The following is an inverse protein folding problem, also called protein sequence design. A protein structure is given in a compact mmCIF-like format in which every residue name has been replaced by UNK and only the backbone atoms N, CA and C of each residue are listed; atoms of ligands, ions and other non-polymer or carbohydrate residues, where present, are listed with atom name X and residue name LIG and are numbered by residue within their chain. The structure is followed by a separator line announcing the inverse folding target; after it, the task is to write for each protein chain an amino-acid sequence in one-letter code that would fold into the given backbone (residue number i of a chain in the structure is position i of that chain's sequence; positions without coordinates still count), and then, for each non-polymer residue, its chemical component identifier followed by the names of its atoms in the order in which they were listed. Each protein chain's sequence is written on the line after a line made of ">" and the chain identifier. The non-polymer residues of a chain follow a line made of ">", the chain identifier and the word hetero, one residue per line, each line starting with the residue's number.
data_IF_354370673052
#
_entry.id   IF_354370673052
#
_cell.length_a   1.000
_cell.length_b   1.000
_cell.length_c   1.000
_cell.angle_alpha   90.00
_cell.angle_beta   90.00
_cell.angle_gamma   90.00
#
_symmetry.space_group_name_H-M   'P 1'
#
loop_
_entity.id
_entity.type
_entity.pdbx_description
1 polymer ?
#
# COMPACT_ATOMS: atom_id res chain seq x y z
N UNK A 1 -30.88 -3.78 15.29
CA UNK A 1 -29.09 -4.40 14.91
C UNK A 1 -28.55 -3.60 14.56
N UNK A 2 -27.35 -2.87 15.14
CA UNK A 2 -26.79 -1.69 14.54
C UNK A 2 -25.52 -2.49 13.79
N UNK A 3 -25.95 -2.55 12.56
CA UNK A 3 -24.70 -2.94 11.70
C UNK A 3 -23.29 -2.42 12.24
N UNK A 4 -22.82 -2.64 12.51
CA UNK A 4 -21.06 -2.32 12.87
C UNK A 4 -20.42 -1.95 11.73
N UNK A 5 -20.70 -0.78 11.02
CA UNK A 5 -19.55 -0.74 9.80
C UNK A 5 -18.47 -1.47 10.18
N UNK A 6 -18.02 -2.01 8.88
CA UNK A 6 -16.93 -3.11 9.13
C UNK A 6 -15.86 -1.82 9.39
N UNK A 7 -14.96 -2.21 11.02
CA UNK A 7 -13.57 -1.60 10.91
C UNK A 7 -12.94 -1.53 9.77
N UNK A 8 -12.66 -0.52 8.72
CA UNK A 8 -11.66 -0.89 7.71
C UNK A 8 -10.46 -1.06 8.17
N UNK A 9 -9.85 -0.37 9.50
CA UNK A 9 -8.69 -0.74 10.37
C UNK A 9 -8.60 -2.47 10.73
N UNK A 10 -9.35 -2.84 10.91
CA UNK A 10 -9.61 -4.85 11.39
C UNK A 10 -9.43 -5.69 10.05
N UNK A 11 -8.32 -6.64 10.28
CA UNK A 11 -8.15 -7.45 9.42
C UNK A 11 -9.53 -8.59 9.61
N UNK A 12 -10.10 -8.72 8.15
CA UNK A 12 -10.71 -9.88 7.62
C UNK A 12 -10.17 -10.78 8.85
N UNK A 13 -10.96 -11.78 9.54
CA UNK A 13 -11.10 -13.02 10.41
C UNK A 13 -10.28 -14.20 10.11
N UNK A 14 -10.42 -14.31 8.67
CA UNK A 14 -9.81 -15.14 7.67
C UNK A 14 -8.06 -14.88 7.34
N UNK A 15 -7.74 -13.63 7.30
CA UNK A 15 -6.20 -13.24 7.69
C UNK A 15 -5.81 -12.65 8.79
N UNK A 16 -4.87 -13.93 9.39
CA UNK A 16 -4.31 -13.60 10.68
C UNK A 16 -2.90 -12.46 10.50
N UNK A 17 -3.14 -11.65 10.83
CA UNK A 17 -2.01 -10.45 11.15
C UNK A 17 -0.49 -11.41 11.02
N UNK A 18 0.87 -11.21 10.63
CA UNK A 18 1.55 -11.59 10.55
C UNK A 18 2.40 -11.10 11.89
N UNK A 19 2.21 -9.79 12.22
CA UNK A 19 2.78 -9.07 12.96
C UNK A 19 1.36 -8.28 13.65
N UNK A 20 1.74 -7.52 15.19
CA UNK A 20 0.75 -6.51 15.53
C UNK A 20 0.68 -4.93 14.98
N UNK A 21 -0.28 -4.99 14.30
CA UNK A 21 -0.49 -3.15 13.53
C UNK A 21 -0.40 -2.22 14.82
N UNK A 22 -0.17 -1.06 13.91
CA UNK A 22 0.16 0.08 14.53
C UNK A 22 -0.71 1.13 13.86
N UNK A 23 -1.50 2.34 14.61
CA UNK A 23 -2.37 3.21 14.28
C UNK A 23 -1.30 4.16 13.48
N UNK A 24 -0.13 3.70 13.95
CA UNK A 24 1.11 4.80 13.22
C UNK A 24 1.57 4.22 11.98
N UNK A 25 2.34 4.90 11.25
CA UNK A 25 3.17 4.53 9.94
C UNK A 25 4.46 3.61 10.64
N UNK A 26 4.30 2.32 9.97
CA UNK A 26 5.59 1.68 10.05
C UNK A 26 6.88 1.54 9.42
N UNK A 27 6.72 2.67 8.22
CA UNK A 27 7.64 2.55 7.81
C UNK A 27 8.07 1.44 6.77
N UNK A 28 6.98 0.40 6.26
CA UNK A 28 6.77 -0.51 5.61
C UNK A 28 7.31 -0.41 4.42
N UNK A 29 7.04 1.27 3.49
CA UNK A 29 7.29 1.12 2.45
C UNK A 29 6.26 0.90 1.30
N UNK A 30 5.41 0.21 1.75
CA UNK A 30 4.40 -0.10 0.91
C UNK A 30 3.65 0.87 -0.07
N UNK A 31 2.70 1.27 1.08
CA UNK A 31 1.99 3.00 0.69
C UNK A 31 3.32 3.78 -0.79
N UNK A 32 4.16 3.29 -0.45
CA UNK A 32 5.28 4.53 -1.32
C UNK A 32 5.30 3.76 -2.91
N UNK A 33 5.48 2.28 -2.58
CA UNK A 33 6.15 1.70 -3.70
C UNK A 33 4.86 0.30 -4.77
N UNK A 34 3.40 0.38 -3.81
CA UNK A 34 2.44 -0.46 -4.06
C UNK A 34 1.65 -0.17 -5.31
N UNK A 35 0.88 1.08 -4.75
CA UNK A 35 -0.44 1.47 -5.52
C UNK A 35 0.17 2.55 -6.36
N UNK A 36 -0.74 1.89 -7.40
CA UNK A 36 -0.61 3.38 -8.63
C UNK A 36 -0.77 4.55 -8.27
N UNK A 37 -0.42 5.69 -8.34
CA UNK A 37 -0.75 6.95 -8.34
C UNK A 37 -0.37 7.83 -9.45
N UNK A 38 -2.07 8.35 -10.39
CA UNK A 38 -1.73 9.14 -11.41
C UNK A 38 -1.43 10.47 -10.95
N UNK A 39 -1.75 11.40 -9.65
CA UNK A 39 -0.97 12.59 -9.42
C UNK A 39 0.19 12.75 -9.63
N UNK A 40 0.78 11.46 -9.26
CA UNK A 40 1.78 11.69 -9.26
C UNK A 40 3.22 10.90 -10.24
N UNK A 41 2.48 10.50 -11.12
CA UNK A 41 2.92 10.00 -12.41
C UNK A 41 3.29 8.25 -11.69
N UNK A 42 3.38 7.66 -10.97
CA UNK A 42 4.16 6.41 -10.26
C UNK A 42 2.74 5.40 -10.53
N UNK A 43 3.70 4.79 -11.45
CA UNK A 43 2.76 3.68 -11.22
C UNK A 43 2.44 2.78 -10.27
N UNK A 44 1.82 1.51 -10.97
CA UNK A 44 1.40 0.36 -10.42
C UNK A 44 2.88 -0.33 -9.64
N UNK A 45 3.40 -0.81 -8.37
CA UNK A 45 4.38 -1.12 -8.49
C UNK A 45 5.59 -0.58 -8.30
N UNK A 46 5.75 0.51 -8.86
CA UNK A 46 7.29 1.14 -8.71
C UNK A 46 7.25 2.13 -7.32
N UNK A 47 8.08 2.12 -7.08
CA UNK A 47 8.88 2.71 -5.91
C UNK A 47 8.50 4.39 -6.29
N UNK A 48 8.39 4.63 -4.97
CA UNK A 48 7.94 6.45 -5.36
C UNK A 48 9.30 7.06 -5.39
N UNK A 49 9.40 8.76 -6.08
CA UNK A 49 10.98 8.73 -5.82
C UNK A 49 11.39 9.21 -4.40
N UNK A 50 10.37 9.63 -3.87
CA UNK A 50 10.39 9.92 -2.43
C UNK A 50 10.69 9.12 -1.74
N UNK A 51 10.65 7.64 -2.10
CA UNK A 51 11.38 6.32 -1.02
C UNK A 51 12.63 6.21 -0.80
N UNK A 52 13.37 6.09 0.26
CA UNK A 52 14.43 5.99 0.60
C UNK A 52 14.67 4.31 0.89
N UNK A 53 16.07 3.93 0.73
CA UNK A 53 16.60 2.64 1.03
C UNK A 53 16.29 2.06 2.03
N UNK A 54 16.06 2.56 2.89
CA UNK A 54 15.29 2.06 4.20
C UNK A 54 13.47 1.93 4.13
N UNK A 55 13.08 2.28 3.22
CA UNK A 55 11.86 2.01 2.90
C UNK A 55 10.67 3.52 3.96
N UNK A 56 11.43 4.23 3.98
CA UNK A 56 10.82 5.60 4.88
C UNK A 56 10.62 6.76 3.45
N UNK A 57 9.66 7.55 3.74
CA UNK A 57 9.44 8.62 2.83
C UNK A 57 9.78 9.71 3.14
N UNK A 58 10.97 10.43 2.46
CA UNK A 58 11.76 11.49 2.43
C UNK A 58 10.71 12.91 2.74
N UNK A 59 9.41 12.68 2.46
CA UNK A 59 8.61 14.08 2.76
C UNK A 59 7.65 13.84 3.40
N UNK A 60 7.69 12.67 4.21
CA UNK A 60 6.07 12.50 4.94
C UNK A 60 5.38 13.13 5.41
N UNK A 61 5.90 14.69 5.86
CA UNK A 61 4.97 15.68 6.86
C UNK A 61 4.99 16.45 5.46
N UNK A 62 4.96 16.58 4.36
CA UNK A 62 5.02 17.10 3.72
C UNK A 62 4.17 16.39 2.25
N UNK A 63 4.28 15.55 2.57
CA UNK A 63 3.18 14.43 1.37
C UNK A 63 1.87 14.90 0.67
N UNK A 64 1.92 15.09 -0.46
CA UNK A 64 0.39 15.39 -1.03
C UNK A 64 -0.69 14.88 -0.33
N UNK A 65 -2.21 15.23 -0.53
CA UNK A 65 -3.26 14.70 0.00
C UNK A 65 -3.35 13.49 -0.52
N UNK A 66 -3.29 13.39 -1.98
CA UNK A 66 -3.29 11.85 -2.35
C UNK A 66 -2.62 10.93 -1.53
N UNK A 67 -1.22 11.11 -0.61
CA UNK A 67 -0.58 9.99 0.02
C UNK A 67 -0.89 10.01 1.76
N UNK A 68 -1.48 11.45 2.15
CA UNK A 68 -2.05 12.06 3.10
C UNK A 68 -3.61 11.04 3.62
N UNK A 69 -4.65 11.19 2.19
CA UNK A 69 -5.60 10.42 2.41
C UNK A 69 -5.37 8.66 2.75
N UNK A 70 -4.37 7.84 2.59
CA UNK A 70 -3.43 7.18 3.00
C UNK A 70 -3.31 6.39 4.37
N UNK A 71 -4.11 6.29 5.01
CA UNK A 71 -4.23 5.81 6.75
C UNK A 71 -3.47 4.45 7.15
N UNK A 72 -2.52 4.41 7.35
CA UNK A 72 -1.86 3.24 7.91
C UNK A 72 -3.19 2.14 8.94
N UNK A 73 -2.96 1.01 8.35
CA UNK A 73 -3.99 0.08 8.36
C UNK A 73 -3.34 -1.23 8.65
N UNK A 74 -4.13 -2.29 8.90
CA UNK A 74 -3.94 -3.83 9.22
C UNK A 74 -2.59 -4.05 8.15
N UNK A 75 -2.91 -3.83 6.68
CA UNK A 75 -1.76 -4.31 5.99
C UNK A 75 -0.61 -3.71 6.11
N UNK A 76 -0.31 -2.87 6.77
CA UNK A 76 0.70 -2.55 7.26
C UNK A 76 1.49 -3.77 8.29
N UNK A 77 0.88 -4.02 8.96
CA UNK A 77 1.48 -5.29 9.26
C UNK A 77 1.44 -6.60 8.82
N UNK A 78 0.82 -6.46 7.95
CA UNK A 78 1.18 -7.80 6.89
C UNK A 78 2.08 -7.65 6.53
N UNK A 79 2.63 -6.65 5.69
CA UNK A 79 3.51 -6.42 4.99
C UNK A 79 5.04 -5.90 5.50
N UNK A 80 5.17 -5.14 6.94
CA UNK A 80 6.06 -4.54 7.02
C UNK A 80 7.31 -5.75 8.00
N UNK A 81 6.81 -7.08 8.37
CA UNK A 81 7.72 -8.17 8.30
C UNK A 81 8.53 -8.84 7.47
N UNK A 82 7.82 -8.49 6.22
CA UNK A 82 8.33 -9.30 5.19
C UNK A 82 10.06 -8.77 4.66
N UNK A 83 10.66 -9.27 4.14
CA UNK A 83 12.29 -9.01 4.25
C UNK A 83 12.98 -8.42 3.18
N UNK A 84 11.70 -7.67 2.18
CA UNK A 84 12.14 -6.64 0.89
C UNK A 84 11.23 -6.01 0.62
N UNK A 85 11.25 -4.73 0.33
CA UNK A 85 10.29 -4.10 -0.45
C UNK A 85 9.54 -4.71 -1.50
N UNK A 86 10.30 -5.32 -2.29
CA UNK A 86 10.10 -5.92 -3.23
C UNK A 86 8.21 -6.97 -2.80
N UNK A 87 9.18 -8.09 -1.84
CA UNK A 87 8.24 -9.03 -1.39
C UNK A 87 7.00 -8.40 -0.90
N UNK A 88 7.01 -7.01 0.48
CA UNK A 88 6.26 -5.74 0.47
C UNK A 88 5.01 -5.75 -0.18
N UNK A 89 5.92 -4.99 -1.71
CA UNK A 89 4.95 -4.88 -2.86
C UNK A 89 3.93 -5.78 -3.49
N UNK A 90 5.01 -7.30 -3.72
CA UNK A 90 4.20 -8.05 -3.80
C UNK A 90 2.84 -8.58 -2.89
N UNK A 91 2.64 -8.96 -1.44
CA UNK A 91 2.15 -9.26 -0.92
C UNK A 91 1.10 -7.34 -0.75
N UNK A 92 0.98 -6.52 -0.87
CA UNK A 92 0.17 -5.65 -1.21
C UNK A 92 -0.39 -5.55 -2.11
N UNK A 93 0.02 -6.44 -3.45
CA UNK A 93 -1.00 -6.45 -4.82
C UNK A 93 -1.46 -7.64 -4.55
N UNK A 94 -1.17 -9.00 -3.81
CA UNK A 94 -1.92 -9.42 -3.41
C UNK A 94 -3.11 -9.41 -2.96
N UNK A 95 -2.72 -8.47 -1.82
CA UNK A 95 -4.13 -8.90 -0.79
C UNK A 95 -5.01 -7.75 -1.12
N UNK A 96 -4.86 -6.83 -2.23
CA UNK A 96 -5.88 -5.76 -2.95
C UNK A 96 -6.51 -6.85 -4.32
N UNK A 97 -5.67 -7.81 -4.50
CA UNK A 97 -6.09 -8.23 -6.11
C UNK A 97 -5.47 -7.57 -6.95
N UNK A 98 -4.42 -7.03 -7.15
CA UNK A 98 -3.93 -6.11 -7.98
C UNK A 98 -3.06 -6.76 -9.32
N UNK A 99 -2.88 -6.37 -10.27
CA UNK A 99 -1.72 -6.99 -10.74
C UNK A 99 -1.07 -6.01 -11.70
N UNK A 100 0.30 -5.85 -11.74
CA UNK A 100 1.30 -4.52 -12.25
C UNK A 100 1.16 -5.31 -13.71
N UNK A 101 0.09 -4.62 -14.42
CA UNK A 101 -0.23 -4.89 -15.74
C UNK A 101 0.76 -3.87 -16.17
N UNK A 102 1.99 -4.79 -16.63
CA UNK A 102 2.87 -4.55 -17.90
C UNK A 102 2.77 -4.20 -19.32
N UNK A 103 1.63 -3.25 -19.47
CA UNK A 103 0.96 -2.79 -20.80
C UNK A 103 0.26 -2.08 -20.82
N UNK A 104 0.53 -0.67 -21.16
CA UNK A 104 -0.26 -0.14 -21.61
C UNK A 104 -0.87 -1.03 -23.06
N UNK A 105 -2.22 -1.06 -23.63
CA UNK A 105 -2.72 -1.38 -24.63
C UNK A 105 -3.69 -0.66 -24.56
N UNK A 106 -3.58 0.76 -24.80
CA UNK A 106 -4.54 1.63 -26.17
C UNK A 106 -5.37 0.73 -27.12
N UNK A 107 -6.13 -0.03 -27.26
CA UNK A 107 -7.09 -0.19 -27.95
C UNK A 107 -8.13 -0.78 -27.16
N UNK A 108 -9.12 0.20 -27.61
CA UNK A 108 -10.37 -0.12 -28.47
C UNK A 108 -11.72 -0.95 -27.76
N UNK A 109 -12.67 -1.01 -27.36
CA UNK A 109 -13.83 -1.34 -27.52
C UNK A 109 -14.91 -0.32 -28.06
N UNK A 110 -15.22 -0.35 -29.05
CA UNK A 110 -16.33 0.19 -29.37
C UNK A 110 -18.34 0.19 -28.97
#
# INVERSE_FOLDING_TARGET
>A
MSQVLPDLFRSPPDVAPRSPWRRECSSCGACCAAPDITALHKPLGVACRNLDAHCRCQVYLERPDVCRNYRPDWVCGEVAPLPSLEARVARFLELYQLTPEHTFTSHEAH
#
